data_IF_986177568094
#
_entry.id   IF_986177568094
#
_cell.length_a   1.000
_cell.length_b   1.000
_cell.length_c   1.000
_cell.angle_alpha   90.00
_cell.angle_beta   90.00
_cell.angle_gamma   90.00
#
_symmetry.space_group_name_H-M   'P 1'
#
loop_
_entity.id
_entity.type
_entity.pdbx_description
1 polymer ?
#
# COMPACT_ATOMS: atom_id res chain seq x y z
N UNK A 1 -18.18 7.65 0.63
CA UNK A 1 -18.15 5.99 1.18
C UNK A 1 -18.74 5.52 1.96
N UNK A 2 -19.64 4.46 2.09
CA UNK A 2 -20.29 3.57 3.28
C UNK A 2 -19.82 2.88 4.41
N UNK A 3 -20.55 2.51 5.34
CA UNK A 3 -20.01 1.04 6.04
C UNK A 3 -19.43 -0.08 5.45
N UNK A 4 -18.13 -0.71 5.61
CA UNK A 4 -17.87 -1.59 4.69
C UNK A 4 -18.70 -2.92 5.08
N UNK A 5 -18.86 -3.71 4.28
CA UNK A 5 -19.78 -5.16 3.94
C UNK A 5 -18.48 -5.96 5.00
N UNK A 6 -19.32 -7.66 5.09
CA UNK A 6 -18.32 -8.38 6.09
C UNK A 6 -17.25 -8.61 5.09
N UNK A 7 -17.25 -8.86 3.41
CA UNK A 7 -16.10 -9.27 2.85
C UNK A 7 -15.07 -8.10 2.95
N UNK A 8 -15.69 -6.70 2.44
CA UNK A 8 -14.56 -5.74 2.33
C UNK A 8 -14.00 -5.51 3.95
N UNK A 9 -15.11 -5.92 5.14
CA UNK A 9 -14.16 -6.00 6.34
C UNK A 9 -13.21 -6.82 6.37
N UNK A 10 -13.12 -7.70 6.05
CA UNK A 10 -12.34 -9.43 5.95
C UNK A 10 -11.43 -8.79 5.42
N UNK A 11 -10.97 -8.57 3.77
CA UNK A 11 -10.36 -7.87 2.92
C UNK A 11 -9.39 -6.94 3.75
N UNK A 12 -9.80 -5.35 3.99
CA UNK A 12 -9.00 -4.84 5.09
C UNK A 12 -8.48 -5.18 6.11
N UNK A 13 -9.41 -6.36 7.06
CA UNK A 13 -8.21 -6.84 8.00
C UNK A 13 -6.64 -7.51 7.86
N UNK A 14 -7.49 -8.78 6.46
CA UNK A 14 -6.82 -9.16 5.88
C UNK A 14 -5.27 -8.40 5.32
N UNK A 15 -5.53 -7.18 4.65
CA UNK A 15 -4.45 -5.98 4.66
C UNK A 15 -3.64 -5.50 5.70
N UNK A 16 -4.43 -5.20 7.38
CA UNK A 16 -3.21 -4.89 8.25
C UNK A 16 -2.61 -5.72 8.80
N UNK A 17 -2.94 -7.23 8.94
CA UNK A 17 -1.92 -8.45 9.21
C UNK A 17 -0.78 -9.16 7.89
N UNK A 18 -1.07 -8.39 7.17
CA UNK A 18 -0.16 -8.85 5.80
C UNK A 18 0.93 -7.34 5.72
N UNK A 19 1.72 -7.41 4.81
CA UNK A 19 3.23 -6.72 3.92
C UNK A 19 2.22 -5.59 3.87
N UNK A 20 3.12 -4.40 3.79
CA UNK A 20 3.47 -3.43 2.65
C UNK A 20 3.50 -4.27 1.07
N UNK A 21 2.76 -3.49 0.19
CA UNK A 21 2.64 -4.20 -1.22
C UNK A 21 3.83 -3.66 -2.09
N UNK A 22 4.69 -2.62 -1.62
CA UNK A 22 5.40 -1.82 -2.31
C UNK A 22 6.79 -2.49 -1.32
N UNK A 23 6.81 -2.60 -0.02
CA UNK A 23 8.09 -3.16 0.50
C UNK A 23 8.12 -4.75 0.05
N UNK A 24 7.22 -5.53 0.11
CA UNK A 24 6.97 -7.03 -0.36
C UNK A 24 7.52 -6.80 -2.14
N UNK A 25 7.19 -6.20 -2.84
CA UNK A 25 7.60 -5.89 -4.26
C UNK A 25 9.24 -5.85 -4.06
N UNK A 26 9.87 -5.32 -3.04
CA UNK A 26 11.39 -5.39 -3.10
C UNK A 26 11.88 -6.08 -1.77
N UNK A 27 11.06 -6.79 -1.78
CA UNK A 27 11.44 -8.68 -0.94
C UNK A 27 11.70 -7.96 0.35
N UNK A 28 11.69 -6.56 1.16
CA UNK A 28 11.73 -6.24 2.17
C UNK A 28 10.48 -6.59 2.97
N UNK A 29 10.66 -7.17 4.24
CA UNK A 29 10.33 -7.81 5.66
C UNK A 29 9.63 -6.50 5.95
N UNK A 30 7.67 -6.58 6.16
CA UNK A 30 7.53 -5.26 6.33
C UNK A 30 5.73 -5.81 7.68
N UNK A 31 5.56 -4.95 8.03
CA UNK A 31 4.13 -5.22 9.13
C UNK A 31 3.50 -4.02 9.08
N UNK A 32 1.78 -4.94 10.20
CA UNK A 32 1.47 -3.53 10.27
C UNK A 32 0.95 -2.44 9.26
N UNK A 33 0.73 -2.82 7.86
CA UNK A 33 0.27 -1.15 7.01
C UNK A 33 -1.32 -0.86 7.35
N UNK A 34 -1.09 0.65 6.78
CA UNK A 34 -2.19 1.14 6.68
C UNK A 34 -3.16 0.73 5.95
N UNK A 35 -4.18 0.50 5.32
CA UNK A 35 -5.38 0.81 4.73
C UNK A 35 -5.60 1.86 4.03
N UNK A 36 -5.21 1.79 2.11
CA UNK A 36 -4.65 2.89 1.45
C UNK A 36 -5.84 2.35 0.36
N UNK A 37 -7.21 3.54 0.00
CA UNK A 37 -7.89 3.53 -0.94
C UNK A 37 -7.45 3.94 -2.05
N UNK A 38 -7.36 3.24 -3.55
CA UNK A 38 -7.29 3.49 -4.57
C UNK A 38 -8.53 5.02 -5.32
N UNK A 39 -7.63 5.44 -6.19
CA UNK A 39 -8.28 6.73 -6.61
C UNK A 39 -8.75 6.25 -8.15
N UNK A 40 -9.88 6.72 -8.60
CA UNK A 40 -10.08 7.01 -9.99
C UNK A 40 -10.34 8.40 -10.07
N UNK A 41 -9.67 9.18 -10.99
CA UNK A 41 -10.23 10.58 -11.00
C UNK A 41 -10.84 11.59 -9.92
N UNK A 42 -9.81 11.12 -8.50
CA UNK A 42 -9.86 11.72 -7.54
C UNK A 42 -11.55 10.94 -6.48
N UNK A 43 -11.85 10.03 -7.15
CA UNK A 43 -12.67 9.46 -5.68
C UNK A 43 -12.57 7.96 -5.55
N UNK A 44 -12.82 7.76 -4.44
CA UNK A 44 -12.17 6.57 -3.97
C UNK A 44 -13.45 5.76 -4.60
N UNK A 45 -13.03 4.06 -5.33
CA UNK A 45 -13.53 3.46 -6.04
C UNK A 45 -14.53 2.32 -5.40
N UNK A 46 -13.91 2.33 -4.24
CA UNK A 46 -14.82 1.05 -3.02
C UNK A 46 -13.92 0.86 -1.97
N UNK A 47 -14.77 0.24 -1.22
CA UNK A 47 -13.56 -0.53 -0.03
C UNK A 47 -13.24 -1.65 -0.50
N UNK A 48 -12.91 -2.60 -1.96
CA UNK A 48 -12.41 -3.65 -2.62
C UNK A 48 -11.24 -3.36 -3.19
N UNK A 49 -11.31 -1.96 -3.67
CA UNK A 49 -9.84 -0.98 -3.92
C UNK A 49 -8.98 -0.81 -3.07
N UNK A 50 -8.66 -1.62 -2.52
CA UNK A 50 -7.81 -1.57 -1.36
C UNK A 50 -6.45 -1.77 -1.25
N UNK A 51 -5.46 -1.57 -0.57
CA UNK A 51 -4.05 -2.01 -0.81
C UNK A 51 -3.23 -1.21 0.74
N UNK A 52 -2.16 -2.27 0.84
CA UNK A 52 -1.87 -2.26 2.28
C UNK A 52 -0.34 -1.31 1.77
N UNK A 53 -0.04 -0.06 2.83
CA UNK A 53 1.17 0.47 2.84
C UNK A 53 1.43 0.72 4.34
N UNK A 54 3.01 0.72 4.09
CA UNK A 54 3.40 1.20 5.32
C UNK A 54 3.84 2.56 5.64
N UNK A 55 4.01 2.91 6.68
CA UNK A 55 3.97 4.57 7.24
C UNK A 55 4.82 4.95 6.32
N UNK A 56 6.03 4.85 5.53
CA UNK A 56 6.57 5.33 4.84
C UNK A 56 6.41 5.00 3.38
N UNK A 57 5.79 4.34 3.01
CA UNK A 57 4.80 4.16 1.59
C UNK A 57 3.47 5.14 1.72
N UNK A 58 2.69 5.07 2.94
CA UNK A 58 1.58 5.53 2.99
C UNK A 58 1.52 7.43 2.86
N UNK A 59 2.57 7.44 3.74
CA UNK A 59 2.46 8.86 4.41
C UNK A 59 4.30 9.37 4.88
N UNK A 60 5.32 8.92 3.79
CA UNK A 60 6.34 9.58 4.00
C UNK A 60 6.83 9.50 5.50
N UNK A 61 6.25 8.60 6.46
CA UNK A 61 6.99 8.56 7.76
C UNK A 61 8.60 8.28 8.05
N UNK A 62 9.81 9.18 8.26
CA UNK A 62 10.66 8.55 8.03
C UNK A 62 10.99 8.13 9.78
N UNK A 63 11.75 6.71 9.66
CA UNK A 63 12.07 6.05 10.73
C UNK A 63 13.79 5.74 10.83
N UNK A 64 14.18 5.15 11.94
CA UNK A 64 15.23 4.78 12.28
C UNK A 64 16.31 5.56 12.13
N UNK A 65 16.11 7.02 12.52
CA UNK A 65 17.03 8.53 12.10
C UNK A 65 17.45 8.46 10.94
N UNK A 66 17.04 7.68 9.91
CA UNK A 66 17.30 7.98 9.04
C UNK A 66 17.07 9.30 8.10
N UNK A 67 17.10 9.59 7.06
CA UNK A 67 17.38 10.98 5.77
C UNK A 67 15.87 10.45 5.07
N UNK A 68 14.92 11.48 4.54
CA UNK A 68 14.08 11.16 3.81
C UNK A 68 14.92 10.21 2.33
N UNK A 69 15.92 11.16 1.89
CA UNK A 69 16.92 10.79 0.83
C UNK A 69 17.13 8.81 0.92
N UNK A 70 17.47 8.49 2.63
CA UNK A 70 17.90 6.84 2.54
C UNK A 70 17.02 6.33 2.67
N UNK A 71 15.40 6.82 2.96
CA UNK A 71 14.63 5.91 2.65
C UNK A 71 14.14 5.89 1.35
N UNK A 72 13.96 6.83 0.24
CA UNK A 72 13.80 6.54 -0.79
C UNK A 72 15.17 5.05 -0.84
N UNK A 73 16.10 5.57 -0.98
CA UNK A 73 17.29 4.76 -1.97
C UNK A 73 16.60 3.05 -1.26
N UNK A 74 16.70 2.73 -0.02
CA UNK A 74 16.35 1.81 0.34
C UNK A 74 14.57 1.20 -0.02
N UNK A 75 14.01 1.93 0.45
CA UNK A 75 12.32 1.47 0.24
C UNK A 75 11.70 2.16 -1.28
N UNK A 76 12.47 2.72 -1.75
CA UNK A 76 11.40 3.23 -2.63
C UNK A 76 10.71 4.48 -2.99
N UNK A 77 10.39 5.24 -3.64
CA UNK A 77 9.27 6.70 -3.34
C UNK A 77 8.37 6.02 -2.38
N UNK A 78 7.93 7.26 -1.34
CA UNK A 78 6.63 7.01 -0.99
C UNK A 78 5.95 7.59 -1.89
N UNK A 79 4.58 7.68 -1.58
CA UNK A 79 2.89 7.96 -2.35
C UNK A 79 2.52 9.37 -1.89
N UNK A 80 2.83 9.49 -1.01
CA UNK A 80 3.48 11.08 0.08
C UNK A 80 4.37 12.19 -0.82
N UNK A 81 5.24 11.51 -1.65
CA UNK A 81 5.90 12.60 -2.73
C UNK A 81 5.85 12.59 -3.98
N UNK A 82 4.73 11.85 -4.15
CA UNK A 82 3.69 11.88 -5.63
C UNK A 82 2.95 10.51 -6.19
N UNK A 83 2.66 10.65 -6.90
CA UNK A 83 1.79 9.38 -7.74
C UNK A 83 2.81 8.86 -8.97
N UNK A 84 3.46 9.98 -9.58
CA UNK A 84 4.13 9.55 -10.80
C UNK A 84 5.54 8.80 -10.11
N UNK A 85 6.40 9.21 -9.25
CA UNK A 85 6.98 8.61 -8.90
C UNK A 85 7.05 7.06 -8.39
N UNK A 86 5.88 7.04 -7.26
CA UNK A 86 4.92 5.98 -6.95
C UNK A 86 5.08 4.89 -7.72
N UNK A 87 4.04 5.18 -8.56
CA UNK A 87 3.75 3.97 -9.93
C UNK A 87 4.63 3.87 -11.16
N UNK A 88 5.51 5.06 -11.21
CA UNK A 88 6.94 4.74 -12.41
C UNK A 88 8.01 3.20 -11.57
N UNK A 89 7.65 3.13 -10.16
CA UNK A 89 8.72 2.19 -9.62
C UNK A 89 7.59 1.15 -9.16
N UNK A 90 6.31 1.23 -8.68
CA UNK A 90 5.61 0.17 -8.19
C UNK A 90 4.13 -0.35 -9.08
N UNK A 91 4.45 0.41 -10.16
CA UNK A 91 3.39 0.27 -11.05
C UNK A 91 1.97 1.15 -10.83
N UNK A 92 0.39 0.77 -11.97
CA UNK A 92 -0.40 1.72 -11.34
C UNK A 92 -1.35 1.64 -10.43
N UNK A 93 -2.22 1.76 -9.75
CA UNK A 93 -3.45 1.02 -9.25
C UNK A 93 -4.01 -0.04 -9.48
N UNK A 94 -3.95 -0.41 -11.05
CA UNK A 94 -4.60 -1.87 -11.27
C UNK A 94 -3.72 -2.64 -10.92
N UNK A 95 -2.23 -2.57 -11.30
CA UNK A 95 -1.16 -3.24 -10.70
C UNK A 95 -1.16 -3.64 -9.54
N UNK A 96 -1.39 -2.46 -8.87
CA UNK A 96 -0.69 -2.55 -7.24
C UNK A 96 -2.38 -3.58 -6.36
N UNK A 97 -3.26 -3.07 -7.24
CA UNK A 97 -4.66 -3.78 -7.08
C UNK A 97 -4.90 -5.47 -7.06
N UNK A 98 -4.04 -5.59 -8.30
CA UNK A 98 -4.00 -6.64 -8.78
C UNK A 98 -2.90 -7.54 -7.75
N UNK A 99 -1.54 -6.97 -7.58
CA UNK A 99 -0.81 -7.65 -6.64
C UNK A 99 -1.38 -7.40 -5.04
N UNK A 100 -1.79 -7.04 -5.04
CA UNK A 100 -2.60 -6.41 -3.77
C UNK A 100 -3.68 -8.10 -3.36
N UNK A 101 -4.33 -8.21 -4.16
CA UNK A 101 -5.28 -9.34 -4.24
C UNK A 101 -5.07 -10.85 -4.46
N UNK A 102 -3.52 -10.93 -4.66
CA UNK A 102 -2.90 -12.13 -5.08
C UNK A 102 -2.06 -12.51 -3.89
N UNK A 103 -1.71 -11.24 -2.68
CA UNK A 103 -1.02 -11.67 -1.73
C UNK A 103 -2.01 -11.73 -0.97
N UNK A 104 -3.54 -11.39 -0.87
CA UNK A 104 -4.36 -11.67 0.27
C UNK A 104 -4.52 -13.47 -0.11
N UNK A 105 -4.66 -13.80 -1.24
CA UNK A 105 -4.97 -15.49 -1.33
C UNK A 105 -4.02 -16.15 -0.59
N UNK A 106 -2.55 -15.78 -0.66
CA UNK A 106 -1.61 -16.55 -0.02
C UNK A 106 -1.64 -16.47 1.10
N UNK A 107 -2.33 -15.73 1.96
CA UNK A 107 -2.24 -15.35 3.41
C UNK A 107 -3.52 -15.87 3.84
N UNK A 108 -4.36 -16.56 3.15
CA UNK A 108 -5.53 -17.37 3.86
C UNK A 108 -5.50 -18.95 3.46
#
# INVERSE_FOLDING_TARGET
MGKPTKDEAARMDGIKHGPCIACHQRGIASWCPEVHHLLSGSRRIGHMATVGLCSWHHRAVIQWGCTGAEMRDHYGPSLNEGSKPFHAEFGSDAVLLGYQNELLKDLQ
#
